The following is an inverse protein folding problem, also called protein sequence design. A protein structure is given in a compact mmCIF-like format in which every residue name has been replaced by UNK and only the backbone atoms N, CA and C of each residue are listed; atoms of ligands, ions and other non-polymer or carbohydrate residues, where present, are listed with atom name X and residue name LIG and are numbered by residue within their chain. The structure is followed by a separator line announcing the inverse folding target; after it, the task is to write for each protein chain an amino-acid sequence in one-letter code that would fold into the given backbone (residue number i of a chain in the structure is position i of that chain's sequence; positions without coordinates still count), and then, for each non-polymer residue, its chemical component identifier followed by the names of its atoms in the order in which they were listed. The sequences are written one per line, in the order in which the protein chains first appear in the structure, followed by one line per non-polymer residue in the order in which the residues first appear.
data_IF_147016749534
#
_entry.id   IF_147016749534
#
_cell.length_a   1.000
_cell.length_b   1.000
_cell.length_c   1.000
_cell.angle_alpha   90.00
_cell.angle_beta   90.00
_cell.angle_gamma   90.00
#
_symmetry.space_group_name_H-M   'P 1'
#
loop_
_entity.id
_entity.type
_entity.pdbx_description
1 polymer ?
#
# COMPACT_ATOMS: atom_id res chain seq x y z
N UNK A 1 -21.62 15.99 -24.70
CA UNK A 1 -22.32 15.30 -23.51
C UNK A 1 -22.55 13.91 -23.94
N UNK A 2 -22.70 13.22 -22.64
CA UNK A 2 -22.61 11.95 -23.30
C UNK A 2 -24.16 11.31 -23.53
N UNK A 3 -24.30 10.54 -24.57
CA UNK A 3 -25.51 10.24 -25.25
C UNK A 3 -26.52 10.42 -24.29
N UNK A 4 -26.39 9.36 -22.86
CA UNK A 4 -27.65 9.07 -22.53
C UNK A 4 -28.06 10.53 -21.42
N UNK A 5 -26.89 11.39 -21.17
CA UNK A 5 -27.49 12.64 -21.08
C UNK A 5 -28.93 13.25 -21.46
N UNK A 6 -29.06 12.80 -23.09
CA UNK A 6 -30.15 13.33 -23.03
C UNK A 6 -31.79 12.65 -22.52
N UNK A 7 -31.78 11.74 -21.76
CA UNK A 7 -32.59 10.83 -20.86
C UNK A 7 -33.24 11.98 -19.73
N UNK A 8 -32.03 12.82 -19.22
CA UNK A 8 -32.65 14.03 -18.41
C UNK A 8 -33.33 15.18 -18.70
N UNK A 9 -33.41 15.30 -20.12
CA UNK A 9 -34.54 16.11 -20.55
C UNK A 9 -36.23 15.17 -19.97
N UNK A 10 -36.57 13.94 -20.39
CA UNK A 10 -37.35 13.39 -19.24
C UNK A 10 -37.41 13.61 -17.67
N UNK A 11 -38.32 14.79 -17.27
CA UNK A 11 -38.41 15.24 -16.24
C UNK A 11 -38.50 13.82 -14.89
N UNK A 12 -39.17 12.69 -14.92
CA UNK A 12 -39.26 11.50 -14.47
C UNK A 12 -37.72 10.67 -14.50
N UNK A 13 -37.27 10.76 -15.75
CA UNK A 13 -35.88 10.40 -15.37
C UNK A 13 -34.95 11.38 -14.90
N UNK A 14 -35.11 12.56 -14.90
CA UNK A 14 -33.87 13.32 -13.97
C UNK A 14 -34.26 13.09 -12.92
N UNK A 15 -35.62 13.25 -12.36
CA UNK A 15 -35.97 13.40 -10.67
C UNK A 15 -35.21 11.58 -10.31
N UNK A 16 -35.31 10.72 -10.78
CA UNK A 16 -35.36 9.39 -10.46
C UNK A 16 -33.71 8.97 -10.51
N UNK A 17 -32.71 10.25 -11.36
CA UNK A 17 -31.21 9.80 -11.24
C UNK A 17 -30.54 10.51 -10.34
N UNK A 18 -31.37 12.00 -10.14
CA UNK A 18 -31.10 13.15 -9.05
C UNK A 18 -31.35 12.30 -7.79
N UNK A 19 -32.28 11.29 -7.05
CA UNK A 19 -32.53 10.54 -6.18
C UNK A 19 -31.02 9.60 -5.96
N UNK A 20 -31.02 9.32 -7.20
CA UNK A 20 -29.56 7.71 -7.12
C UNK A 20 -28.62 8.75 -6.45
N UNK A 21 -27.98 10.06 -7.17
CA UNK A 21 -27.17 10.89 -7.05
C UNK A 21 -27.30 11.37 -5.69
N UNK A 22 -27.90 11.15 -4.65
CA UNK A 22 -28.14 11.93 -3.17
C UNK A 22 -27.22 10.55 -2.00
N UNK A 23 -27.26 9.58 -2.91
CA UNK A 23 -26.74 8.46 -2.54
C UNK A 23 -25.49 7.84 -3.21
N UNK A 24 -25.30 8.08 -4.45
CA UNK A 24 -23.71 8.51 -5.19
C UNK A 24 -23.97 8.72 -6.83
N UNK A 25 -23.58 9.99 -6.79
CA UNK A 25 -23.23 9.88 -8.35
C UNK A 25 -22.49 9.28 -9.05
N UNK A 26 -22.04 8.54 -8.64
CA UNK A 26 -20.90 7.08 -9.84
C UNK A 26 -22.10 6.74 -9.70
N UNK A 27 -22.72 6.10 -9.04
CA UNK A 27 -23.90 5.13 -9.23
C UNK A 27 -25.22 5.70 -9.65
N UNK A 28 -25.28 6.54 -9.95
CA UNK A 28 -26.65 7.26 -10.41
C UNK A 28 -26.28 7.60 -12.44
N UNK A 29 -24.96 8.04 -12.78
CA UNK A 29 -24.37 7.96 -14.27
C UNK A 29 -24.13 6.63 -14.41
N UNK A 30 -23.60 5.59 -13.62
CA UNK A 30 -23.67 4.52 -14.26
C UNK A 30 -25.13 3.78 -14.59
N UNK A 31 -25.95 3.52 -13.96
CA UNK A 31 -27.35 3.30 -13.72
C UNK A 31 -27.71 3.77 -15.13
N UNK A 32 -27.96 5.24 -15.44
CA UNK A 32 -28.17 5.99 -16.64
C UNK A 32 -27.65 5.36 -17.50
N UNK A 33 -26.15 5.17 -17.30
CA UNK A 33 -25.64 4.60 -19.04
C UNK A 33 -26.17 3.31 -19.26
N UNK A 34 -26.10 2.39 -18.35
CA UNK A 34 -26.13 0.78 -18.76
C UNK A 34 -27.61 0.74 -18.82
N UNK A 35 -28.88 1.79 -18.54
CA UNK A 35 -30.18 1.73 -18.82
C UNK A 35 -30.67 2.58 -20.20
N UNK A 36 -29.97 3.33 -20.29
CA UNK A 36 -29.82 3.65 -21.87
C UNK A 36 -29.35 2.83 -22.84
N UNK A 37 -28.17 2.11 -22.44
CA UNK A 37 -28.01 0.95 -23.25
C UNK A 37 -28.95 -0.07 -23.78
N UNK A 38 -29.46 -0.76 -22.46
CA UNK A 38 -30.72 -1.53 -22.45
C UNK A 38 -31.50 -0.98 -23.23
N UNK A 39 -32.23 0.36 -23.31
CA UNK A 39 -33.45 0.57 -24.31
C UNK A 39 -33.06 0.94 -25.62
N UNK A 40 -31.43 1.42 -25.60
CA UNK A 40 -31.26 1.64 -27.10
C UNK A 40 -31.21 0.19 -27.75
N UNK A 41 -30.73 -0.88 -27.21
CA UNK A 41 -30.52 -2.35 -27.68
C UNK A 41 -31.77 -3.22 -28.20
N UNK A 42 -33.30 -2.24 -27.45
CA UNK A 42 -34.52 -2.75 -27.62
C UNK A 42 -35.49 -1.76 -28.52
N UNK A 43 -34.73 -0.55 -28.85
CA UNK A 43 -35.75 0.26 -29.27
C UNK A 43 -36.66 1.29 -28.86
N UNK A 44 -36.66 1.38 -27.67
CA UNK A 44 -38.01 1.71 -26.40
C UNK A 44 -36.97 3.06 -25.70
N UNK A 45 -37.92 3.99 -25.59
CA UNK A 45 -37.94 5.16 -24.56
C UNK A 45 -38.28 4.42 -23.02
N UNK A 46 -37.10 5.57 -22.26
CA UNK A 46 -37.79 5.10 -20.88
C UNK A 46 -39.19 4.99 -20.04
N UNK A 47 -40.28 5.49 -20.90
CA UNK A 47 -41.23 6.00 -20.51
C UNK A 47 -41.96 4.13 -21.11
N UNK A 48 -41.75 3.85 -22.32
CA UNK A 48 -41.95 3.06 -22.88
C UNK A 48 -41.98 1.62 -22.35
N UNK A 49 -40.82 1.60 -21.39
CA UNK A 49 -40.47 0.71 -20.80
C UNK A 49 -41.55 0.12 -19.60
N UNK A 50 -41.88 1.63 -18.99
CA UNK A 50 -42.40 1.65 -17.97
C UNK A 50 -44.09 1.68 -18.22
N UNK A 51 -44.61 2.19 -19.80
CA UNK A 51 -45.71 1.96 -20.24
C UNK A 51 -45.75 0.10 -20.40
N UNK A 52 -45.02 -0.39 -21.00
CA UNK A 52 -45.08 -2.04 -21.05
C UNK A 52 -45.34 -2.42 -19.71
N UNK A 53 -44.59 -2.09 -19.10
CA UNK A 53 -44.58 -2.96 -17.71
C UNK A 53 -45.85 -2.43 -16.71
N UNK A 54 -46.46 -1.72 -16.78
CA UNK A 54 -47.77 -1.52 -16.54
C UNK A 54 -48.64 -2.51 -17.16
N UNK A 55 -48.61 -2.50 -18.37
CA UNK A 55 -49.32 -3.46 -19.32
C UNK A 55 -49.69 -4.72 -19.06
N UNK A 56 -47.74 -5.35 -19.18
CA UNK A 56 -47.94 -6.56 -19.63
C UNK A 56 -46.51 -6.95 -18.78
N UNK A 57 -46.14 -6.68 -16.69
CA UNK A 57 -45.35 -7.11 -16.44
C UNK A 57 -44.33 -8.85 -16.71
N UNK A 58 -45.44 -9.42 -16.95
CA UNK A 58 -44.78 -10.82 -17.68
C UNK A 58 -43.27 -10.45 -18.64
N UNK A 59 -44.24 -10.00 -19.78
CA UNK A 59 -43.21 -9.80 -21.19
C UNK A 59 -41.97 -8.88 -20.93
N UNK A 60 -41.92 -8.16 -19.86
CA UNK A 60 -40.57 -7.53 -19.27
C UNK A 60 -39.60 -8.35 -19.06
N UNK A 61 -40.27 -9.26 -17.91
CA UNK A 61 -39.44 -10.43 -17.30
C UNK A 61 -39.04 -11.02 -18.37
N UNK A 62 -39.65 -11.44 -19.28
CA UNK A 62 -39.53 -12.34 -20.11
C UNK A 62 -38.01 -11.69 -21.18
N UNK A 63 -38.60 -10.62 -21.90
CA UNK A 63 -37.42 -9.57 -22.31
C UNK A 63 -35.97 -9.68 -21.70
N UNK A 64 -36.25 -9.41 -20.28
CA UNK A 64 -34.96 -9.25 -19.03
C UNK A 64 -34.40 -10.60 -19.43
N UNK A 65 -35.06 -11.21 -18.96
CA UNK A 65 -34.17 -13.07 -19.26
C UNK A 65 -33.74 -13.73 -20.61
N UNK A 66 -33.99 -13.28 -21.66
CA UNK A 66 -33.49 -13.10 -22.88
C UNK A 66 -32.76 -12.67 -22.70
N UNK A 67 -32.68 -11.12 -22.84
CA UNK A 67 -31.55 -10.32 -22.64
C UNK A 67 -30.25 -10.93 -21.91
N UNK A 68 -30.63 -11.58 -20.54
CA UNK A 68 -29.45 -11.94 -19.74
C UNK A 68 -29.07 -13.28 -20.66
N UNK A 69 -29.92 -14.19 -20.72
CA UNK A 69 -29.41 -15.26 -21.66
C UNK A 69 -28.15 -14.61 -22.88
N UNK A 70 -28.51 -13.82 -23.57
CA UNK A 70 -27.93 -13.55 -24.81
C UNK A 70 -26.80 -12.97 -24.30
N UNK A 71 -26.29 -12.07 -23.31
CA UNK A 71 -25.07 -11.63 -22.72
C UNK A 71 -24.02 -12.64 -22.07
N UNK A 72 -25.00 -13.60 -21.58
CA UNK A 72 -24.31 -14.54 -21.31
C UNK A 72 -23.60 -15.51 -22.12
N UNK A 73 -24.25 -15.60 -23.12
CA UNK A 73 -24.00 -15.83 -24.74
C UNK A 73 -22.91 -16.21 -25.35
N UNK A 74 -23.09 -13.89 -25.46
CA UNK A 74 -21.58 -13.19 -25.57
C UNK A 74 -20.77 -13.53 -24.92
N UNK A 75 -20.39 -14.23 -23.80
CA UNK A 75 -19.43 -14.01 -22.41
C UNK A 75 -19.25 -13.08 -21.83
N UNK A 76 -20.03 -12.34 -21.57
CA UNK A 76 -20.21 -11.05 -20.65
C UNK A 76 -20.16 -11.32 -19.29
N UNK A 77 -19.43 -11.13 -18.32
CA UNK A 77 -19.47 -11.52 -17.13
C UNK A 77 -20.87 -11.37 -16.24
N UNK A 78 -20.83 -12.01 -15.41
CA UNK A 78 -21.87 -12.41 -14.86
C UNK A 78 -22.09 -10.78 -13.71
N UNK A 79 -21.47 -9.99 -13.33
CA UNK A 79 -21.28 -8.64 -12.52
C UNK A 79 -21.76 -7.67 -13.60
N UNK A 80 -21.61 -7.67 -14.73
CA UNK A 80 -21.69 -7.21 -15.83
C UNK A 80 -22.70 -7.37 -16.25
N UNK A 81 -24.00 -8.80 -16.64
CA UNK A 81 -24.89 -8.52 -16.56
C UNK A 81 -25.89 -8.21 -15.42
N UNK A 82 -25.33 -7.94 -14.47
CA UNK A 82 -26.27 -7.44 -12.92
C UNK A 82 -26.31 -6.22 -13.15
N UNK A 83 -24.96 -5.56 -13.85
CA UNK A 83 -25.53 -4.06 -13.75
C UNK A 83 -26.71 -3.60 -14.33
N UNK A 84 -27.40 -4.59 -15.78
CA UNK A 84 -28.54 -4.29 -16.26
C UNK A 84 -29.58 -4.45 -15.35
N UNK A 85 -29.64 -5.35 -14.77
CA UNK A 85 -30.78 -6.26 -13.87
C UNK A 85 -30.75 -4.94 -13.02
N UNK A 86 -29.77 -4.52 -12.55
CA UNK A 86 -29.92 -3.46 -11.59
C UNK A 86 -30.20 -2.34 -12.15
N UNK A 87 -29.89 -1.81 -13.11
CA UNK A 87 -30.26 -0.26 -13.78
C UNK A 87 -31.73 -0.39 -13.72
N UNK A 88 -32.47 -1.61 -14.44
CA UNK A 88 -33.89 -1.24 -15.03
C UNK A 88 -34.67 -1.75 -13.96
N UNK A 89 -34.06 -2.81 -13.29
CA UNK A 89 -35.24 -2.69 -11.87
C UNK A 89 -35.30 -1.57 -10.62
N UNK A 90 -34.13 -0.91 -10.80
CA UNK A 90 -34.16 0.60 -9.84
C UNK A 90 -35.05 1.57 -10.58
N UNK A 91 -35.05 1.47 -12.06
CA UNK A 91 -36.11 2.43 -13.10
C UNK A 91 -37.05 2.10 -12.53
N UNK A 92 -37.84 0.68 -12.68
CA UNK A 92 -39.06 0.11 -12.82
C UNK A 92 -39.85 0.55 -11.05
N UNK A 93 -38.91 0.25 -10.37
CA UNK A 93 -38.88 0.32 -8.66
C UNK A 93 -39.66 2.36 -8.67
N UNK A 94 -38.50 2.59 -8.98
CA UNK A 94 -38.75 4.19 -8.85
C UNK A 94 -40.24 4.65 -9.42
N UNK A 95 -40.77 3.73 -10.61
CA UNK A 95 -42.33 4.27 -10.95
C UNK A 95 -42.73 3.24 -10.32
N UNK A 96 -42.77 2.59 -9.26
CA UNK A 96 -43.63 1.55 -8.84
C UNK A 96 -44.24 0.30 -9.04
N UNK A 97 -43.03 -0.03 -10.02
CA UNK A 97 -43.14 -1.48 -10.65
C UNK A 97 -42.39 -2.56 -10.07
N UNK A 98 -42.93 -3.37 -9.51
CA UNK A 98 -41.66 -4.44 -8.84
C UNK A 98 -41.76 -5.96 -9.66
N UNK A 99 -40.81 -5.75 -9.99
CA UNK A 99 -40.74 -7.29 -10.83
C UNK A 99 -40.48 -8.83 -10.08
N UNK A 100 -41.27 -9.75 -10.24
CA UNK A 100 -41.61 -10.97 -8.99
C UNK A 100 -40.73 -11.70 -9.17
N UNK A 101 -40.11 -11.83 -11.15
CA UNK A 101 -39.29 -13.35 -11.57
C UNK A 101 -38.05 -12.98 -10.79
N UNK A 102 -37.54 -14.02 -10.11
CA UNK A 102 -35.99 -14.25 -10.36
C UNK A 102 -35.18 -14.75 -10.74
N UNK A 103 -34.78 -13.71 -11.89
CA UNK A 103 -33.91 -13.89 -12.60
C UNK A 103 -32.76 -14.19 -12.41
N UNK A 104 -31.97 -15.49 -12.74
CA UNK A 104 -30.69 -16.27 -12.15
C UNK A 104 -29.62 -15.77 -13.53
N UNK A 105 -28.35 -15.27 -12.72
CA UNK A 105 -27.25 -14.61 -13.53
C UNK A 105 -26.09 -16.07 -13.29
N UNK A 106 -26.19 -16.59 -12.65
CA UNK A 106 -25.04 -17.92 -12.54
C UNK A 106 -24.28 -17.59 -11.18
N UNK A 107 -22.59 -17.57 -11.16
CA UNK A 107 -22.01 -17.50 -10.15
C UNK A 107 -21.83 -15.85 -10.35
N UNK A 108 -22.88 -15.34 -9.60
CA UNK A 108 -22.40 -13.56 -9.13
C UNK A 108 -21.17 -13.28 -8.78
N UNK A 109 -20.34 -14.18 -7.94
CA UNK A 109 -19.12 -13.90 -7.49
C UNK A 109 -17.95 -14.13 -8.14
N UNK A 110 -17.96 -14.96 -9.46
CA UNK A 110 -17.27 -14.89 -10.41
C UNK A 110 -16.72 -13.11 -10.93
N UNK A 111 -15.60 -12.61 -10.22
CA UNK A 111 -15.01 -11.76 -10.85
C UNK A 111 -14.25 -11.99 -11.92
N UNK A 112 -14.61 -11.68 -13.41
CA UNK A 112 -13.38 -11.93 -14.59
C UNK A 112 -11.89 -11.43 -13.30
N UNK A 113 -11.26 -12.06 -12.85
CA UNK A 113 -9.31 -11.77 -13.48
C UNK A 113 -9.18 -12.01 -14.54
N UNK A 114 -8.25 -10.83 -14.67
CA UNK A 114 -7.46 -10.84 -15.84
C UNK A 114 -6.48 -12.03 -15.88
N UNK A 115 -6.40 -13.09 -16.84
CA UNK A 115 -5.42 -14.55 -16.51
C UNK A 115 -4.46 -13.99 -15.81
N UNK A 116 -3.56 -13.24 -15.77
CA UNK A 116 -2.43 -13.52 -14.84
C UNK A 116 -2.82 -12.26 -13.55
N UNK A 117 -3.66 -11.75 -13.25
CA UNK A 117 -3.79 -10.70 -12.30
C UNK A 117 -3.76 -11.25 -11.21
N UNK A 118 -2.71 -10.93 -9.93
CA UNK A 118 -2.79 -11.20 -8.81
C UNK A 118 -2.32 -10.06 -7.81
N UNK A 119 -2.03 -10.55 -6.76
CA UNK A 119 -1.97 -9.84 -5.83
C UNK A 119 -0.15 -9.44 -6.02
N UNK A 120 0.88 -8.20 -6.33
CA UNK A 120 1.76 -8.22 -6.59
C UNK A 120 3.23 -8.72 -5.43
N UNK A 121 3.74 -8.61 -5.85
CA UNK A 121 5.11 -9.32 -4.91
C UNK A 121 5.91 -7.53 -4.98
N UNK A 122 6.72 -7.95 -3.38
CA UNK A 122 7.14 -6.35 -3.01
C UNK A 122 8.07 -6.08 -4.27
N UNK A 123 9.14 -7.12 -5.00
CA UNK A 123 10.02 -6.60 -5.81
C UNK A 123 8.94 -6.35 -7.15
N UNK A 124 7.50 -6.70 -7.34
CA UNK A 124 6.68 -6.03 -8.97
C UNK A 124 6.05 -5.07 -8.48
N UNK A 125 5.77 -4.82 -7.21
CA UNK A 125 5.25 -3.43 -6.81
C UNK A 125 7.04 -2.38 -7.27
N UNK A 126 7.95 -2.74 -6.68
CA UNK A 126 9.10 -2.01 -7.39
C UNK A 126 9.31 -1.65 -8.78
N UNK A 127 9.36 -2.72 -9.50
CA UNK A 127 9.47 -2.42 -10.90
C UNK A 127 8.40 -1.80 -11.11
N UNK A 128 7.34 -1.49 -11.01
CA UNK A 128 5.91 -0.83 -10.96
C UNK A 128 6.50 0.93 -10.94
N UNK A 129 6.81 0.84 -9.87
CA UNK A 129 7.27 1.88 -9.23
C UNK A 129 8.52 2.55 -10.05
N UNK A 130 9.19 1.80 -10.96
CA UNK A 130 10.33 2.38 -11.48
C UNK A 130 9.86 2.79 -12.98
N UNK A 131 8.63 3.00 -13.23
CA UNK A 131 8.35 3.24 -14.59
C UNK A 131 7.02 4.03 -14.16
N UNK A 132 6.95 4.32 -12.62
CA UNK A 132 5.72 5.85 -12.62
C UNK A 132 6.69 6.77 -12.44
N UNK A 133 5.60 8.13 -13.52
CA UNK A 133 6.47 9.34 -12.57
C UNK A 133 5.74 9.79 -11.38
N UNK A 134 6.64 10.87 -10.77
CA UNK A 134 6.47 11.51 -9.35
C UNK A 134 5.06 11.26 -8.50
N UNK A 135 4.45 11.89 -9.46
CA UNK A 135 2.77 12.19 -9.42
C UNK A 135 2.07 10.25 -9.05
N UNK A 136 2.48 9.54 -10.01
CA UNK A 136 2.34 8.58 -10.09
C UNK A 136 2.44 7.71 -8.68
N UNK A 137 3.93 7.64 -8.70
CA UNK A 137 4.70 6.98 -7.59
C UNK A 137 3.86 7.82 -6.22
N UNK A 138 3.55 8.62 -6.00
CA UNK A 138 2.93 9.23 -4.90
C UNK A 138 1.46 8.30 -4.75
N UNK A 139 0.91 8.90 -5.84
CA UNK A 139 -0.35 8.02 -5.59
C UNK A 139 -0.28 6.17 -5.25
N UNK A 140 0.20 5.72 -6.06
CA UNK A 140 0.61 4.42 -5.87
C UNK A 140 1.08 4.13 -4.38
N UNK A 141 2.15 5.45 -3.62
CA UNK A 141 2.22 5.41 -2.17
C UNK A 141 1.19 5.21 -1.20
N UNK A 142 0.03 6.11 -1.83
CA UNK A 142 -0.84 6.29 -0.68
C UNK A 142 -1.87 4.78 -0.78
N UNK A 143 -2.35 4.23 -2.10
CA UNK A 143 -2.72 3.35 -2.30
C UNK A 143 -1.82 2.03 -1.37
N UNK A 144 -0.70 1.44 -1.79
CA UNK A 144 -0.38 0.22 -1.95
C UNK A 144 0.64 0.73 -0.19
N UNK A 145 1.41 1.79 0.48
CA UNK A 145 1.35 2.21 1.77
C UNK A 145 0.77 2.58 2.95
N UNK A 146 -0.65 2.83 2.51
CA UNK A 146 -1.32 3.86 3.84
C UNK A 146 -3.07 2.61 3.06
N UNK A 147 -3.02 2.12 2.03
CA UNK A 147 -4.43 1.00 1.79
C UNK A 147 -5.26 2.29 1.30
N UNK A 148 -5.16 3.06 0.74
CA UNK A 148 -6.32 4.08 0.13
C UNK A 148 -6.82 4.04 -0.54
N UNK A 149 -8.27 4.16 -1.08
CA UNK A 149 -8.84 4.55 -2.73
C UNK A 149 -8.07 4.89 -3.64
N UNK A 150 -8.12 5.07 -5.07
CA UNK A 150 -8.21 6.29 -5.53
C UNK A 150 -9.02 7.23 -5.76
N UNK A 151 -10.05 7.03 -5.13
CA UNK A 151 -11.19 8.50 -5.27
C UNK A 151 -10.88 9.25 -3.74
N UNK A 152 -10.04 8.77 -3.22
CA UNK A 152 -9.73 9.59 -1.62
C UNK A 152 -8.78 10.78 -1.90
N UNK A 153 -7.89 10.24 -3.28
CA UNK A 153 -6.83 10.97 -4.06
C UNK A 153 -7.02 12.34 -4.62
N UNK A 154 -8.53 12.05 -5.19
CA UNK A 154 -9.73 12.63 -6.25
C UNK A 154 -10.78 12.04 -6.70
N UNK A 155 -11.86 12.92 -6.54
CA UNK A 155 -12.91 12.47 -6.59
C UNK A 155 -13.57 12.47 -7.97
N UNK A 156 -14.47 11.50 -8.13
CA UNK A 156 -14.61 11.67 -9.95
C UNK A 156 -14.72 12.65 -10.61
N UNK A 157 -15.51 14.13 -9.92
CA UNK A 157 -15.72 14.99 -10.83
C UNK A 157 -13.89 16.18 -10.37
N UNK A 158 -12.96 15.66 -9.96
CA UNK A 158 -11.98 16.39 -9.03
C UNK A 158 -12.62 17.83 -8.81
N UNK A 159 -13.45 17.86 -7.82
CA UNK A 159 -14.14 18.97 -6.71
C UNK A 159 -13.70 19.06 -5.63
N UNK A 160 -13.21 17.59 -5.16
CA UNK A 160 -12.62 17.37 -3.97
C UNK A 160 -11.17 16.15 -3.84
N UNK A 161 -10.95 16.06 -2.95
CA UNK A 161 -9.65 14.77 -2.74
C UNK A 161 -8.97 15.15 -1.24
N UNK A 162 -7.29 14.40 -1.27
CA UNK A 162 -7.10 14.83 -0.41
C UNK A 162 -6.25 15.64 -0.45
N UNK A 163 -6.36 16.50 0.71
CA UNK A 163 -5.90 17.93 1.43
C UNK A 163 -4.11 17.82 1.91
N UNK A 164 -3.53 18.46 2.27
CA UNK A 164 -2.63 18.92 2.66
C UNK A 164 -2.76 18.57 4.37
N UNK A 165 -3.78 19.20 4.56
CA UNK A 165 -4.03 19.89 6.37
C UNK A 165 -4.82 18.02 6.40
N UNK A 166 -5.13 17.15 5.63
CA UNK A 166 -5.40 15.56 6.16
C UNK A 166 -4.42 15.28 6.50
N UNK A 167 -2.93 15.38 6.45
CA UNK A 167 -2.03 14.74 6.99
C UNK A 167 -1.27 16.06 7.97
N UNK A 168 -1.79 15.40 9.74
CA UNK A 168 -1.61 16.20 10.63
C UNK A 168 -0.39 16.76 11.10
N UNK A 169 0.33 15.75 10.93
CA UNK A 169 2.14 15.78 11.31
C UNK A 169 2.60 15.83 10.25
N UNK A 170 2.25 16.31 9.27
CA UNK A 170 3.14 17.25 7.91
C UNK A 170 3.34 18.39 8.19
N UNK A 171 4.68 18.54 7.78
CA UNK A 171 4.59 20.67 8.15
C UNK A 171 5.52 20.57 6.84
N UNK A 172 5.14 22.03 6.10
CA UNK A 172 6.17 22.32 5.10
C UNK A 172 6.69 23.77 5.49
N UNK A 173 7.99 23.92 5.66
CA UNK A 173 8.77 24.76 5.90
C UNK A 173 9.71 25.41 4.34
N UNK A 174 9.42 26.65 4.35
CA UNK A 174 9.73 26.72 2.96
C UNK A 174 9.90 26.35 1.94
N UNK A 175 10.85 25.11 1.14
CA UNK A 175 10.62 24.49 -0.17
C UNK A 175 11.17 22.70 0.51
N UNK A 176 10.90 22.85 1.73
CA UNK A 176 10.88 21.18 2.82
C UNK A 176 9.99 20.66 3.06
N UNK A 177 9.40 19.63 2.93
CA UNK A 177 8.26 18.43 3.44
C UNK A 177 8.67 17.76 5.02
N UNK A 178 8.58 17.61 6.06
CA UNK A 178 8.84 16.80 7.06
C UNK A 178 7.40 16.50 8.13
N UNK A 179 8.07 14.92 8.03
CA UNK A 179 7.04 14.76 9.09
C UNK A 179 7.17 14.54 10.69
N UNK A 180 6.26 15.24 11.52
CA UNK A 180 6.35 15.65 12.86
C UNK A 180 6.53 14.07 13.49
N UNK A 181 5.71 12.94 12.90
CA UNK A 181 5.49 11.53 13.41
C UNK A 181 5.87 10.50 12.31
N UNK A 182 6.41 9.22 12.15
CA UNK A 182 6.68 8.38 11.70
C UNK A 182 6.07 6.99 11.77
N UNK A 183 5.26 6.41 11.48
CA UNK A 183 4.32 6.68 9.88
C UNK A 183 3.41 7.86 10.64
N UNK A 184 3.25 8.93 9.31
CA UNK A 184 2.26 9.85 9.65
C UNK A 184 1.02 9.50 9.35
N UNK A 185 0.10 10.22 10.40
CA UNK A 185 -1.30 9.86 10.30
C UNK A 185 -2.14 10.65 8.59
N UNK A 186 -2.54 9.94 8.47
CA UNK A 186 -3.68 10.25 7.17
C UNK A 186 -4.98 10.16 7.08
N UNK A 187 -5.96 11.14 7.33
CA UNK A 187 -7.21 11.94 7.76
C UNK A 187 -8.03 11.44 6.66
N UNK A 188 -9.15 10.59 6.26
CA UNK A 188 -10.29 10.26 5.45
C UNK A 188 -11.50 11.01 5.83
N UNK A 189 -11.76 11.99 4.94
CA UNK A 189 -13.44 12.42 5.58
C UNK A 189 -14.47 11.77 4.65
N UNK A 190 -15.57 11.76 5.32
CA UNK A 190 -16.37 11.02 5.48
C UNK A 190 -17.04 10.91 3.65
N UNK A 191 -17.47 12.59 3.03
CA UNK A 191 -17.23 12.64 1.85
C UNK A 191 -16.65 12.12 1.09
N UNK A 192 -15.13 11.39 1.04
CA UNK A 192 -14.44 11.03 0.60
C UNK A 192 -14.24 9.36 0.85
N UNK A 193 -14.99 8.97 1.70
CA UNK A 193 -15.42 7.39 2.25
C UNK A 193 -16.40 6.91 1.59
N UNK A 194 -16.15 5.82 1.22
CA UNK A 194 -17.14 5.00 0.43
C UNK A 194 -18.19 4.37 1.71
N UNK A 195 -17.74 4.51 2.74
CA UNK A 195 -18.57 4.02 4.05
C UNK A 195 -19.56 5.68 4.54
N UNK A 196 -19.00 6.62 4.02
CA UNK A 196 -19.69 7.79 4.38
C UNK A 196 -19.63 8.08 5.92
N UNK A 197 -18.12 7.65 5.90
CA UNK A 197 -17.66 7.95 7.81
C UNK A 197 -16.16 8.48 7.55
N UNK A 198 -15.91 9.05 8.49
CA UNK A 198 -14.53 9.54 8.62
C UNK A 198 -13.68 8.48 9.75
N UNK A 199 -12.66 8.43 8.94
CA UNK A 199 -11.45 6.97 9.47
C UNK A 199 -10.09 7.97 9.09
N UNK A 200 -9.00 7.45 9.78
CA UNK A 200 -7.70 7.15 9.32
C UNK A 200 -6.60 6.06 8.83
N UNK A 201 -5.62 6.32 8.60
CA UNK A 201 -5.04 5.20 8.57
C UNK A 201 -3.44 5.51 8.70
N UNK A 202 -2.48 4.96 8.59
CA UNK A 202 -1.15 5.45 8.60
C UNK A 202 -0.24 5.69 7.34
N UNK A 203 0.70 6.40 6.40
CA UNK A 203 1.30 6.37 5.68
C UNK A 203 2.92 5.53 5.46
N UNK A 204 3.33 4.65 5.47
CA UNK A 204 4.50 3.78 5.87
C UNK A 204 5.49 4.80 5.47
N UNK A 205 7.12 4.34 5.81
CA UNK A 205 7.88 5.62 5.61
C UNK A 205 8.42 5.46 4.05
N UNK A 206 8.15 4.42 3.44
CA UNK A 206 8.62 4.60 1.58
C UNK A 206 7.69 5.51 0.85
N UNK A 207 6.41 5.50 1.03
CA UNK A 207 5.73 6.51 0.84
C UNK A 207 5.62 7.73 1.00
N UNK A 208 6.12 7.92 2.76
CA UNK A 208 6.68 9.17 2.86
C UNK A 208 7.84 9.97 1.86
N UNK A 209 8.42 9.42 1.28
CA UNK A 209 9.37 9.79 0.96
C UNK A 209 9.15 10.26 -0.76
N UNK A 210 7.95 9.05 -1.26
CA UNK A 210 7.58 9.64 -2.35
C UNK A 210 6.45 10.72 -2.28
N UNK A 211 5.84 11.21 -1.18
CA UNK A 211 4.93 12.24 -1.01
C UNK A 211 5.60 13.36 -1.00
N UNK A 212 7.19 13.12 -0.53
CA UNK A 212 7.91 14.37 0.20
C UNK A 212 8.55 14.96 -1.41
N UNK A 213 9.07 14.12 -2.22
CA UNK A 213 9.84 14.09 -3.33
C UNK A 213 8.97 15.04 -4.44
N UNK A 214 7.39 14.93 -4.42
CA UNK A 214 6.42 14.99 -5.06
C UNK A 214 6.36 16.55 -4.95
N UNK A 215 5.88 16.64 -3.07
CA UNK A 215 5.39 17.99 -2.62
C UNK A 215 6.78 18.69 -2.79
N UNK A 216 8.23 18.85 -2.49
CA UNK A 216 9.24 19.35 -2.94
C UNK A 216 9.50 19.93 -4.05
N UNK A 217 9.32 18.40 -5.16
CA UNK A 217 9.14 19.52 -6.80
C UNK A 217 8.08 20.28 -6.71
N UNK A 218 7.04 20.61 -6.70
CA UNK A 218 5.99 21.38 -6.70
C UNK A 218 5.85 22.53 -5.91
N UNK A 219 6.90 23.05 -4.72
CA UNK A 219 7.09 23.86 -4.26
C UNK A 219 8.68 24.93 -4.94
N UNK A 220 9.51 23.79 -5.47
CA UNK A 220 10.51 24.12 -6.38
C UNK A 220 9.50 24.86 -7.62
N UNK A 221 8.79 24.36 -8.39
CA UNK A 221 8.19 25.06 -9.30
C UNK A 221 7.40 26.39 -9.03
N UNK A 222 7.58 26.72 -7.50
CA UNK A 222 6.67 27.74 -7.53
C UNK A 222 5.36 27.49 -7.25
N UNK A 223 4.53 26.54 -6.56
CA UNK A 223 3.26 26.65 -6.47
C UNK A 223 3.31 26.36 -4.76
N UNK A 224 2.43 27.69 -4.40
CA UNK A 224 2.17 27.96 -2.84
C UNK A 224 0.98 27.28 -2.15
N UNK A 225 1.85 26.11 -1.52
CA UNK A 225 0.82 24.69 -0.61
C UNK A 225 0.54 25.26 1.28
N UNK A 226 -0.92 24.90 1.26
CA UNK A 226 -1.55 25.29 2.09
C UNK A 226 -2.60 23.81 2.40
N UNK A 227 -2.98 23.98 3.31
CA UNK A 227 -3.80 23.48 4.11
C UNK A 227 -4.65 22.96 3.18
N UNK A 228 -5.49 23.33 2.71
CA UNK A 228 -6.48 22.96 1.50
C UNK A 228 -5.73 22.95 0.23
N UNK A 229 -4.57 22.88 -0.37
CA UNK A 229 -4.01 22.53 -1.20
C UNK A 229 -4.49 21.03 -1.42
N UNK A 230 -4.72 20.19 -2.78
CA UNK A 230 -4.79 19.10 -2.87
C UNK A 230 -3.18 18.17 -2.72
N UNK A 231 -3.08 17.26 -2.13
CA UNK A 231 -2.16 16.24 -2.07
C UNK A 231 -1.57 15.95 -3.38
N UNK A 232 -2.46 15.62 -4.31
CA UNK A 232 -2.30 14.83 -5.46
C UNK A 232 -2.80 16.12 -6.37
N UNK A 233 -2.35 16.92 -7.23
CA UNK A 233 -2.75 18.34 -8.25
C UNK A 233 -2.89 17.94 -9.22
N UNK A 234 -3.62 18.69 -10.45
CA UNK A 234 -3.53 18.32 -11.37
C UNK A 234 -2.23 18.84 -11.97
N UNK A 235 -1.40 18.73 -12.83
CA UNK A 235 -0.55 18.95 -13.64
C UNK A 235 -0.13 20.36 -13.94
N UNK A 236 0.69 21.28 -13.75
CA UNK A 236 0.64 22.35 -14.13
C UNK A 236 1.16 22.59 -15.57
N UNK A 237 0.59 23.44 -16.35
CA UNK A 237 0.83 23.38 -17.63
C UNK A 237 -0.18 22.08 -18.83
N UNK A 238 -0.89 22.02 -18.46
CA UNK A 238 -1.90 21.37 -18.92
C UNK A 238 -2.68 22.20 -20.02
N UNK A 239 -2.94 23.60 -19.03
CA UNK A 239 -3.70 24.61 -19.92
C UNK A 239 -2.99 25.07 -21.24
N UNK A 240 -1.86 24.94 -21.62
CA UNK A 240 -0.97 25.14 -22.41
C UNK A 240 -1.07 24.67 -23.63
N UNK A 241 -0.90 23.69 -23.58
CA UNK A 241 -1.37 22.13 -24.39
C UNK A 241 -2.62 21.91 -25.22
N UNK A 242 -3.48 23.13 -25.34
CA UNK A 242 -4.56 22.84 -26.31
C UNK A 242 -5.49 21.51 -25.77
N UNK A 243 -5.32 20.28 -24.63
CA UNK A 243 -5.85 19.08 -24.57
C UNK A 243 -7.04 19.38 -23.52
N UNK A 244 -8.29 19.24 -24.09
CA UNK A 244 -9.36 19.10 -23.33
C UNK A 244 -10.31 19.96 -22.06
N UNK A 245 -10.83 20.33 -22.42
CA UNK A 245 -11.59 21.62 -21.29
C UNK A 245 -12.82 20.85 -20.09
N UNK A 246 -12.08 19.54 -20.29
CA UNK A 246 -12.95 18.67 -18.54
C UNK A 246 -12.60 19.03 -17.29
N UNK A 247 -11.49 19.81 -17.34
CA UNK A 247 -11.05 20.04 -15.78
C UNK A 247 -10.20 21.46 -15.57
N UNK A 248 -10.89 22.74 -16.50
CA UNK A 248 -10.72 23.48 -16.44
C UNK A 248 -11.02 24.27 -15.02
N UNK A 249 -10.58 24.58 -14.42
CA UNK A 249 -10.59 25.11 -12.74
C UNK A 249 -10.93 23.91 -11.67
N UNK A 250 -10.84 23.14 -12.05
CA UNK A 250 -10.53 21.75 -10.97
C UNK A 250 -8.93 21.40 -10.62
N UNK A 251 -9.41 22.18 -8.75
CA UNK A 251 -7.78 21.98 -8.49
C UNK A 251 -7.28 20.59 -8.04
N UNK A 252 -8.15 19.33 -7.85
CA UNK A 252 -8.41 18.22 -7.83
C UNK A 252 -7.71 17.02 -9.20
N UNK A 253 -7.21 16.14 -9.02
CA UNK A 253 -7.12 14.93 -10.20
C UNK A 253 -8.12 14.33 -10.26
N UNK A 254 -8.65 13.97 -10.85
CA UNK A 254 -10.12 13.56 -11.09
C UNK A 254 -9.68 11.57 -10.55
N UNK A 255 -10.47 11.02 -9.88
CA UNK A 255 -10.32 9.56 -10.21
C UNK A 255 -9.75 8.66 -11.37
N UNK A 256 -10.28 9.21 -12.45
CA UNK A 256 -10.32 8.20 -13.74
C UNK A 256 -8.64 8.38 -14.50
N UNK A 257 -8.26 10.54 -14.02
CA UNK A 257 -6.71 10.50 -14.16
C UNK A 257 -6.06 9.68 -13.03
N UNK A 258 -6.29 9.29 -12.02
CA UNK A 258 -5.37 8.81 -10.97
C UNK A 258 -4.94 7.38 -11.31
N UNK A 259 -5.95 6.54 -11.90
CA UNK A 259 -6.28 4.84 -12.01
C UNK A 259 -5.39 4.66 -13.59
N UNK A 260 -5.50 5.89 -14.32
CA UNK A 260 -4.93 5.80 -15.87
C UNK A 260 -3.76 5.97 -15.90
N UNK A 261 -3.05 6.91 -15.07
CA UNK A 261 -1.48 6.90 -14.77
C UNK A 261 -0.94 5.58 -13.86
N UNK A 262 -1.55 5.04 -12.66
CA UNK A 262 -0.82 3.86 -12.17
C UNK A 262 -1.15 2.63 -13.28
N UNK A 263 -2.25 2.68 -13.74
CA UNK A 263 -2.32 1.45 -15.15
C UNK A 263 -1.38 1.90 -16.21
N UNK A 264 -0.80 3.06 -16.41
CA UNK A 264 0.41 3.09 -17.65
C UNK A 264 1.54 2.88 -17.16
N UNK A 265 1.80 2.91 -15.59
CA UNK A 265 2.62 2.81 -14.33
C UNK A 265 3.07 1.01 -15.06
N UNK A 266 1.55 0.72 -14.21
CA UNK A 266 1.98 -1.11 -14.52
C UNK A 266 1.88 -1.63 -15.79
N UNK A 267 1.20 -0.91 -17.08
CA UNK A 267 1.48 -1.88 -17.86
C UNK A 267 2.79 -2.28 -18.76
N UNK A 268 3.48 -1.63 -18.74
CA UNK A 268 5.11 -2.28 -19.33
C UNK A 268 5.86 -3.38 -19.14
N UNK A 269 4.70 -3.86 -17.57
CA UNK A 269 5.10 -5.37 -17.16
C UNK A 269 4.16 -6.42 -17.06
N UNK A 270 3.19 -5.67 -17.01
CA UNK A 270 1.92 -6.91 -16.42
C UNK A 270 0.53 -5.78 -16.90
N UNK A 271 -0.19 -6.54 -17.07
CA UNK A 271 -2.15 -6.53 -17.87
C UNK A 271 -2.50 -6.62 -16.15
N UNK A 272 -2.02 -5.84 -15.38
CA UNK A 272 -2.92 -5.98 -14.48
C UNK A 272 -4.18 -4.52 -13.73
N UNK A 273 -5.01 -4.41 -13.28
CA UNK A 273 -5.78 -3.42 -13.13
C UNK A 273 -5.30 -2.46 -11.58
N UNK A 274 -5.35 -1.55 -11.73
CA UNK A 274 -4.87 -0.23 -10.42
C UNK A 274 -5.27 -1.14 -8.93
N UNK A 275 -6.31 -1.72 -8.88
CA UNK A 275 -7.03 -2.59 -7.39
C UNK A 275 -5.86 -3.63 -6.67
N UNK A 276 -5.18 -4.12 -7.57
CA UNK A 276 -4.07 -4.81 -7.27
C UNK A 276 -3.05 -4.24 -6.24
N UNK A 277 -3.19 -2.87 -5.88
CA UNK A 277 -2.08 -1.94 -5.50
C UNK A 277 -2.63 -2.20 -4.24
N UNK A 278 -4.42 -2.02 -3.70
CA UNK A 278 -4.40 -2.19 -2.41
C UNK A 278 -5.06 -3.21 -2.10
N UNK A 279 -5.12 -4.46 -3.20
CA UNK A 279 -5.06 -5.81 -2.55
C UNK A 279 -3.38 -6.17 -2.35
N UNK A 280 -2.47 -5.28 -2.50
CA UNK A 280 -1.48 -5.73 -2.01
C UNK A 280 -0.91 -5.23 -0.19
N UNK A 281 -1.50 -4.02 -0.07
CA UNK A 281 -1.52 -3.68 1.50
C UNK A 281 -2.58 -4.18 2.10
N UNK A 282 -3.45 -4.86 1.80
CA UNK A 282 -4.65 -5.32 2.66
C UNK A 282 -3.73 -7.30 2.75
N UNK A 283 -3.13 -7.70 1.62
CA UNK A 283 -2.32 -8.94 1.99
C UNK A 283 -1.38 -8.78 2.38
N UNK A 284 -0.29 -7.56 2.64
CA UNK A 284 0.47 -7.57 3.57
C UNK A 284 0.53 -7.51 5.01
N UNK A 285 -0.43 -6.48 5.26
CA UNK A 285 -1.23 -6.66 6.53
C UNK A 285 -1.98 -7.75 7.15
N UNK A 286 -2.47 -8.76 6.24
CA UNK A 286 -3.31 -10.20 6.63
C UNK A 286 -1.94 -11.23 6.95
N UNK A 287 -0.71 -11.10 6.08
CA UNK A 287 0.75 -11.57 6.65
C UNK A 287 1.29 -11.39 7.92
N UNK A 288 1.31 -9.79 8.12
CA UNK A 288 1.80 -9.14 9.05
C UNK A 288 0.78 -9.40 10.22
N UNK A 289 -0.41 -9.70 10.52
CA UNK A 289 -1.51 -10.09 11.35
C UNK A 289 -1.12 -11.38 11.73
N UNK A 290 -1.39 -12.57 10.74
CA UNK A 290 -0.86 -13.61 11.34
C UNK A 290 0.47 -14.12 11.79
N UNK A 291 1.16 -12.96 12.02
CA UNK A 291 2.55 -12.57 12.86
C UNK A 291 2.47 -12.03 14.09
N UNK A 292 1.20 -11.84 14.31
CA UNK A 292 1.27 -10.89 15.73
C UNK A 292 1.15 -9.74 15.32
N UNK A 293 1.61 -8.68 14.51
CA UNK A 293 2.31 -7.31 14.32
C UNK A 293 0.83 -6.17 14.22
N UNK A 294 -0.29 -6.91 14.10
CA UNK A 294 -1.27 -6.01 14.15
C UNK A 294 -3.12 -6.97 14.67
N UNK A 295 -3.47 -6.25 14.92
CA UNK A 295 -5.04 -7.18 15.53
C UNK A 295 -5.60 -6.77 14.12
N UNK A 296 -6.78 -8.17 13.80
CA UNK A 296 -7.65 -7.95 12.93
C UNK A 296 -8.55 -6.32 13.28
N UNK A 297 -9.17 -5.86 13.75
CA UNK A 297 -10.06 -4.62 14.12
C UNK A 297 -9.01 -3.54 13.30
N UNK A 298 -7.78 -3.45 13.77
CA UNK A 298 -7.16 -1.96 12.97
C UNK A 298 -7.07 -2.74 11.74
N UNK A 299 -6.35 -3.79 11.15
CA UNK A 299 -6.05 -4.36 9.73
C UNK A 299 -7.79 -3.36 8.85
N UNK A 300 -8.76 -4.13 9.76
CA UNK A 300 -10.23 -3.69 8.95
C UNK A 300 -10.40 -1.98 8.82
N UNK A 301 -9.62 -1.34 10.01
CA UNK A 301 -9.98 -0.10 10.28
C UNK A 301 -9.17 0.98 9.30
N UNK A 302 -7.73 0.52 9.40
CA UNK A 302 -6.89 1.40 8.01
C UNK A 302 -7.41 0.99 6.95
N UNK A 303 -8.32 -0.65 6.47
CA UNK A 303 -8.64 0.03 5.28
C UNK A 303 -10.12 -0.08 4.94
N UNK A 304 -10.72 0.79 6.38
CA UNK A 304 -11.78 1.41 6.28
C UNK A 304 -13.05 0.77 5.62
N UNK A 305 -13.05 -0.29 6.33
CA UNK A 305 -14.31 -1.28 6.12
C UNK A 305 -15.14 -1.06 6.91
N UNK A 306 -16.42 -1.79 6.79
CA UNK A 306 -17.37 -1.71 7.90
C UNK A 306 -16.76 -2.97 9.24
N UNK A 307 -16.34 -2.36 9.84
CA UNK A 307 -16.29 -3.33 11.36
C UNK A 307 -16.45 -3.14 12.88
N UNK A 308 -16.46 -3.78 13.54
CA UNK A 308 -16.81 -3.60 15.16
C UNK A 308 -16.46 -2.68 15.56
N UNK A 309 -15.45 -2.46 15.61
CA UNK A 309 -14.21 -1.30 15.93
C UNK A 309 -15.24 -0.03 15.54
N UNK A 310 -15.84 0.00 13.52
CA UNK A 310 -15.71 1.41 13.12
C UNK A 310 -17.67 1.69 14.17
N UNK A 311 -18.21 0.77 14.67
CA UNK A 311 -19.53 1.05 15.91
C UNK A 311 -19.23 0.94 16.95
N UNK A 312 -17.82 0.67 17.55
CA UNK A 312 -17.66 1.21 19.13
C UNK A 312 -17.36 2.63 18.92
N UNK A 313 -16.39 3.23 18.09
CA UNK A 313 -15.64 4.45 17.94
C UNK A 313 -16.59 5.73 17.08
N UNK A 314 -17.16 5.57 16.53
CA UNK A 314 -18.33 6.54 15.59
C UNK A 314 -19.69 7.07 17.06
N UNK A 315 -19.76 6.20 17.93
CA UNK A 315 -21.22 6.24 18.55
C UNK A 315 -20.68 6.87 19.90
N UNK A 316 -19.48 7.24 19.75
CA UNK A 316 -18.73 8.59 20.60
C UNK A 316 -18.18 9.41 20.53
N UNK A 317 -18.91 10.22 19.74
CA UNK A 317 -18.83 11.70 19.13
C UNK A 317 -17.11 11.76 18.69
N UNK A 318 -16.82 11.00 17.51
CA UNK A 318 -15.72 10.52 16.52
C UNK A 318 -13.89 11.32 16.76
N UNK A 319 -13.78 11.00 18.15
CA UNK A 319 -12.27 11.46 18.36
C UNK A 319 -11.59 10.06 19.74
N UNK A 320 -10.85 9.40 18.79
CA UNK A 320 -10.18 8.32 19.50
C UNK A 320 -9.25 9.36 20.55
N UNK A 321 -9.10 8.49 22.28
CA UNK A 321 -8.20 8.99 22.69
C UNK A 321 -6.58 8.37 21.96
N UNK A 322 -5.75 9.76 22.20
CA UNK A 322 -4.36 9.64 22.01
C UNK A 322 -4.02 8.46 22.23
N UNK A 323 -3.56 8.07 23.33
CA UNK A 323 -3.12 6.68 23.26
C UNK A 323 -3.30 5.43 22.60
N UNK A 324 -4.59 5.61 22.35
CA UNK A 324 -5.36 4.39 21.24
C UNK A 324 -4.60 5.04 19.78
N UNK A 325 -4.94 6.27 19.44
CA UNK A 325 -3.54 6.66 18.13
C UNK A 325 -2.71 5.85 17.82
N UNK A 326 -1.60 5.82 19.19
CA UNK A 326 -0.24 6.06 19.23
C UNK A 326 -0.20 4.38 19.42
N UNK A 327 -0.88 3.38 19.67
CA UNK A 327 -0.98 1.93 20.11
C UNK A 327 -0.86 1.90 18.83
N UNK A 328 -1.96 2.16 17.82
CA UNK A 328 -2.43 1.98 16.67
C UNK A 328 -1.40 2.60 15.02
N UNK A 329 -0.44 3.22 15.81
CA UNK A 329 0.57 3.75 14.93
C UNK A 329 1.60 3.02 15.35
N UNK A 330 1.80 2.70 16.43
CA UNK A 330 3.21 1.28 16.81
C UNK A 330 2.33 0.10 16.04
N UNK A 331 1.42 -0.21 16.36
CA UNK A 331 1.34 -1.86 15.82
C UNK A 331 1.46 -1.54 13.76
N UNK A 332 0.59 -0.21 13.50
CA UNK A 332 1.12 0.16 11.58
C UNK A 332 2.73 -0.19 11.40
N UNK A 333 3.78 0.38 12.14
CA UNK A 333 4.94 0.73 12.50
C UNK A 333 5.39 -1.12 12.16
N UNK A 334 5.26 -1.47 13.14
CA UNK A 334 5.18 -3.10 13.05
C UNK A 334 5.10 -3.58 11.86
N UNK A 335 4.00 -3.12 11.50
CA UNK A 335 3.72 -3.93 9.21
C UNK A 335 4.65 -3.02 8.56
N UNK A 336 5.57 -2.05 8.80
CA UNK A 336 6.28 -1.44 7.68
C UNK A 336 7.34 -2.23 6.93
N UNK A 337 7.65 -3.37 7.38
CA UNK A 337 8.32 -4.50 7.03
C UNK A 337 8.18 -4.99 5.95
N UNK A 338 6.42 -5.63 6.06
CA UNK A 338 5.39 -6.32 5.40
C UNK A 338 5.14 -5.44 4.42
N UNK A 339 5.05 -4.00 4.19
CA UNK A 339 4.39 -3.40 3.39
C UNK A 339 4.98 -2.74 2.40
N UNK A 340 6.62 -2.05 2.82
CA UNK A 340 7.81 -1.98 2.08
C UNK A 340 8.11 -2.53 0.71
N UNK A 341 8.25 -2.38 0.18
CA UNK A 341 9.19 -3.03 -1.36
C UNK A 341 10.93 -2.49 -0.98
N UNK A 342 11.27 -1.92 -0.28
CA UNK A 342 12.47 -1.89 0.18
C UNK A 342 13.22 -3.19 0.72
N UNK A 343 14.47 -3.36 0.34
CA UNK A 343 14.96 -4.30 1.34
C UNK A 343 15.14 -4.08 2.53
N UNK A 344 14.23 -4.55 3.25
CA UNK A 344 14.92 -4.47 4.83
C UNK A 344 15.90 -4.65 5.18
N UNK A 345 17.27 -3.72 4.71
CA UNK A 345 18.09 -3.84 6.24
C UNK A 345 17.21 -4.10 7.28
N UNK A 346 17.59 -5.49 7.56
CA UNK A 346 16.90 -6.17 8.70
C UNK A 346 17.36 -4.98 9.86
N UNK A 347 16.24 -4.68 11.26
CA UNK A 347 16.90 -3.94 12.22
C UNK A 347 17.78 -5.43 12.26
N UNK A 348 19.15 -5.58 11.87
CA UNK A 348 19.78 -6.75 12.80
C UNK A 348 19.97 -6.38 14.22
N UNK A 349 19.30 -6.81 15.15
CA UNK A 349 18.64 -6.48 16.20
C UNK A 349 20.64 -5.88 16.79
N UNK A 350 20.81 -4.80 17.23
CA UNK A 350 21.84 -4.09 17.81
C UNK A 350 22.71 -4.85 18.40
N UNK A 351 22.45 -5.96 19.02
CA UNK A 351 23.35 -6.97 19.83
C UNK A 351 24.05 -7.92 18.36
N UNK A 352 23.00 -8.40 17.87
CA UNK A 352 23.44 -9.41 16.80
C UNK A 352 24.20 -8.44 15.60
N UNK A 353 24.37 -7.32 15.52
CA UNK A 353 25.52 -6.27 14.65
C UNK A 353 26.72 -6.69 15.10
N UNK A 354 26.44 -6.11 16.47
CA UNK A 354 27.66 -6.55 17.18
C UNK A 354 28.50 -7.43 17.05
N UNK A 355 27.59 -8.64 17.62
CA UNK A 355 28.55 -9.69 17.74
C UNK A 355 28.92 -9.93 16.25
N UNK A 356 28.24 -9.57 15.38
CA UNK A 356 28.54 -9.96 13.60
C UNK A 356 30.08 -8.75 13.80
N UNK A 357 29.93 -7.92 13.91
CA UNK A 357 31.15 -7.21 13.61
C UNK A 357 32.38 -7.82 14.29
N UNK A 358 31.84 -7.95 15.96
CA UNK A 358 33.37 -8.70 16.59
C UNK A 358 33.66 -9.86 15.63
N UNK A 359 33.23 -10.83 15.15
CA UNK A 359 33.44 -12.14 14.39
C UNK A 359 34.23 -11.83 13.93
N UNK A 360 33.47 -10.43 12.90
CA UNK A 360 34.38 -10.20 11.37
C UNK A 360 35.62 -9.72 12.00
N UNK A 361 35.79 -8.95 12.34
CA UNK A 361 37.19 -7.92 12.71
C UNK A 361 37.86 -9.10 13.79
N UNK A 362 37.49 -10.25 14.24
CA UNK A 362 38.48 -11.13 14.89
C UNK A 362 38.30 -10.79 16.09
N UNK A 363 37.75 -10.45 16.93
CA UNK A 363 37.45 -9.79 18.12
C UNK A 363 36.91 -11.28 18.99
N UNK A 364 35.75 -11.82 18.12
CA UNK A 364 35.38 -13.42 19.04
C UNK A 364 36.29 -14.28 18.38
N UNK A 365 37.00 -14.68 18.57
CA UNK A 365 38.01 -16.43 17.89
C UNK A 365 37.19 -17.54 17.70
N UNK A 366 36.08 -17.42 16.39
CA UNK A 366 35.69 -18.90 16.19
C UNK A 366 36.77 -20.21 16.71
N UNK A 367 37.90 -20.00 16.95
CA UNK A 367 38.80 -21.01 16.62
C UNK A 367 38.42 -21.61 18.60
N UNK A 368 38.31 -20.93 19.36
CA UNK A 368 37.92 -21.00 20.99
C UNK A 368 36.71 -21.43 20.78
N UNK A 369 36.95 -22.58 21.83
CA UNK A 369 35.83 -23.52 22.54
C UNK A 369 34.70 -22.72 23.12
N UNK A 370 35.34 -22.02 24.15
CA UNK A 370 34.76 -21.16 24.89
C UNK A 370 33.99 -19.85 24.54
N UNK A 371 34.18 -19.20 23.14
CA UNK A 371 33.71 -18.26 22.28
C UNK A 371 32.29 -18.89 21.61
N UNK A 372 32.89 -20.01 21.35
CA UNK A 372 31.95 -20.82 20.52
C UNK A 372 30.47 -21.54 21.19
N UNK A 373 31.05 -21.93 22.53
CA UNK A 373 29.71 -22.02 23.84
C UNK A 373 28.53 -20.77 23.84
N UNK A 374 29.95 -19.62 23.94
CA UNK A 374 28.93 -18.56 24.35
C UNK A 374 28.00 -17.66 23.29
N UNK A 375 28.78 -17.80 22.26
CA UNK A 375 27.47 -17.86 20.97
C UNK A 375 26.92 -18.49 20.73
N UNK A 376 26.83 -19.89 20.87
CA UNK A 376 25.22 -20.48 20.83
C UNK A 376 24.51 -20.65 21.94
N UNK A 377 24.90 -20.09 23.11
CA UNK A 377 23.84 -20.31 23.88
C UNK A 377 23.34 -18.82 23.81
N UNK A 378 23.91 -17.35 23.46
CA UNK A 378 23.53 -15.97 22.69
C UNK A 378 22.56 -16.08 21.75
N UNK A 379 23.10 -16.42 20.50
CA UNK A 379 22.36 -16.90 19.44
C UNK A 379 21.14 -17.97 19.23
N UNK A 380 20.76 -18.36 20.29
CA UNK A 380 19.50 -19.21 20.59
C UNK A 380 19.84 -20.48 19.82
N UNK A 381 20.65 -21.11 19.46
CA UNK A 381 20.71 -22.24 18.31
C UNK A 381 19.90 -23.56 19.04
N UNK A 382 18.71 -23.94 19.54
CA UNK A 382 18.42 -25.12 19.86
C UNK A 382 18.57 -26.10 19.06
N UNK A 383 18.40 -26.23 17.71
CA UNK A 383 18.23 -27.20 16.54
C UNK A 383 19.90 -27.45 16.35
N UNK A 384 20.97 -27.61 17.09
CA UNK A 384 22.15 -27.52 16.45
C UNK A 384 23.10 -28.95 16.29
N UNK A 385 22.10 -29.60 17.00
CA UNK A 385 22.44 -31.32 16.99
C UNK A 385 21.99 -31.87 16.11
N UNK A 386 21.16 -31.60 15.64
CA UNK A 386 20.34 -31.92 14.33
C UNK A 386 21.58 -31.42 13.02
N UNK A 387 22.30 -30.31 12.95
CA UNK A 387 22.30 -29.26 12.01
C UNK A 387 24.02 -29.95 11.62
N UNK A 388 24.77 -30.18 13.32
CA UNK A 388 26.00 -30.32 13.05
C UNK A 388 26.27 -32.29 12.74
N UNK A 389 25.02 -32.61 13.55
CA UNK A 389 25.30 -34.18 12.57
C UNK A 389 24.97 -34.52 11.32
N UNK A 390 24.18 -33.63 10.94
CA UNK A 390 24.50 -33.77 8.75
C UNK A 390 25.73 -32.96 8.77
N UNK A 391 25.99 -31.94 9.18
CA UNK A 391 27.14 -32.07 8.52
C UNK A 391 28.46 -32.69 9.11
N UNK A 392 28.72 -32.83 9.46
CA UNK A 392 29.19 -34.35 10.35
C UNK A 392 29.64 -35.50 9.15
N UNK A 393 28.42 -35.75 8.57
CA UNK A 393 27.89 -36.91 7.76
C UNK A 393 28.68 -36.36 6.58
N UNK A 394 28.98 -35.23 6.26
CA UNK A 394 29.56 -34.64 5.63
C UNK A 394 30.98 -34.83 4.91
N UNK A 395 31.69 -35.10 6.44
CA UNK A 395 33.22 -35.24 6.62
C UNK A 395 33.82 -33.60 7.10
N UNK A 396 32.87 -33.01 7.61
CA UNK A 396 33.66 -31.79 8.44
C UNK A 396 33.79 -32.09 10.03
N UNK A 397 34.88 -32.01 9.92
CA UNK A 397 35.22 -32.28 12.08
C UNK A 397 33.88 -31.19 12.44
N UNK A 398 34.06 -31.55 13.75
CA UNK A 398 33.04 -30.93 14.90
C UNK A 398 32.58 -29.32 14.66
N UNK A 399 33.72 -29.27 15.43
CA UNK A 399 34.35 -27.49 15.44
C UNK A 399 34.06 -26.61 14.53
N UNK A 400 34.14 -27.09 13.21
CA UNK A 400 34.05 -26.75 11.95
C UNK A 400 32.57 -26.29 11.72
N UNK A 401 32.11 -27.41 11.40
CA UNK A 401 30.38 -27.43 11.52
C UNK A 401 29.72 -26.80 12.45
N UNK A 402 30.27 -26.71 13.94
CA UNK A 402 29.86 -25.26 15.15
C UNK A 402 29.88 -24.33 14.47
N UNK A 403 31.80 -23.95 13.65
CA UNK A 403 31.63 -22.64 13.30
C UNK A 403 30.85 -22.07 12.29
N UNK A 404 30.49 -22.89 11.12
CA UNK A 404 29.79 -22.64 9.86
C UNK A 404 28.29 -22.27 10.51
N UNK A 405 27.77 -22.84 11.42
CA UNK A 405 26.46 -22.97 12.06
C UNK A 405 26.22 -21.50 12.51
N UNK A 406 27.56 -21.23 13.03
CA UNK A 406 27.51 -19.52 13.86
C UNK A 406 27.42 -18.64 12.87
N UNK A 407 28.30 -18.85 11.42
CA UNK A 407 28.38 -17.90 10.69
C UNK A 407 27.48 -18.03 9.92
N UNK A 408 26.75 -18.82 9.74
CA UNK A 408 25.24 -19.20 8.65
C UNK A 408 24.23 -17.86 10.12
N UNK A 409 24.16 -18.33 10.62
CA UNK A 409 22.94 -17.23 11.59
C UNK A 409 23.26 -16.16 12.11
N UNK A 410 25.08 -15.31 11.29
CA UNK A 410 25.36 -14.10 11.42
C UNK A 410 25.42 -14.00 10.46
N UNK A 411 25.10 -14.42 8.99
CA UNK A 411 25.05 -14.24 7.66
C UNK A 411 26.10 -13.60 7.35
N UNK A 412 27.23 -14.28 7.76
CA UNK A 412 28.71 -14.59 7.10
C UNK A 412 28.92 -15.27 6.08
N UNK A 413 29.24 -15.36 4.82
CA UNK A 413 29.59 -16.15 4.17
C UNK A 413 31.40 -16.49 4.31
N UNK A 414 31.47 -17.93 4.56
CA UNK A 414 32.20 -18.50 4.98
C UNK A 414 33.58 -18.14 3.85
N UNK A 415 33.95 -16.96 3.53
CA UNK A 415 35.27 -17.13 2.86
C UNK A 415 36.60 -18.21 2.60
N UNK A 416 36.62 -19.39 1.59
CA UNK A 416 37.53 -19.81 1.49
C UNK A 416 38.73 -20.13 2.51
N UNK A 417 38.49 -20.43 3.88
CA UNK A 417 39.92 -19.90 4.74
C UNK A 417 41.18 -20.67 3.96
N UNK A 418 41.97 -20.25 2.91
CA UNK A 418 43.53 -20.78 2.96
C UNK A 418 44.01 -20.47 4.33
N UNK A 419 43.99 -22.45 4.96
CA UNK A 419 44.70 -22.85 6.02
C UNK A 419 46.50 -22.46 5.44
N UNK A 420 46.99 -21.30 5.27
CA UNK A 420 48.41 -20.76 5.36
C UNK A 420 48.29 -20.86 6.78
N UNK A 421 49.00 -21.07 7.46
CA UNK A 421 49.95 -19.98 8.68
C UNK A 421 50.19 -18.50 8.48
N UNK A 422 49.75 -17.69 8.88
CA UNK A 422 50.52 -16.67 8.70
C UNK A 422 51.54 -16.11 9.94
N UNK A 423 52.54 -16.11 9.51
CA UNK A 423 53.77 -15.62 10.35
C UNK A 423 53.27 -14.42 11.23
N UNK A 424 53.76 -14.55 12.09
CA UNK A 424 53.23 -13.09 12.88
C UNK A 424 53.95 -11.76 12.32
N UNK A 425 52.85 -11.14 11.49
CA UNK A 425 52.70 -9.61 11.57
C UNK A 425 51.23 -9.22 12.01
N UNK A 426 51.57 -9.01 13.34
CA UNK A 426 49.78 -8.48 13.63
C UNK A 426 50.18 -6.49 13.56
N UNK A 427 49.01 -6.67 13.07
CA UNK A 427 48.61 -4.77 13.09
C UNK A 427 48.50 -4.88 14.79
N UNK A 428 49.06 -3.75 15.63
CA UNK A 428 48.68 -3.60 17.41
C UNK A 428 47.64 -2.95 17.86
N UNK A 429 46.48 -4.05 17.62
CA UNK A 429 45.11 -3.39 18.39
C UNK A 429 45.31 -3.08 19.62
N UNK A 430 44.92 -2.30 20.27
CA UNK A 430 44.20 -2.08 22.13
C UNK A 430 43.51 -1.45 22.14
N UNK A 431 42.41 -1.87 23.13
CA UNK A 431 41.49 -1.24 24.03
C UNK A 431 41.61 -0.64 24.87
N UNK A 432 41.84 0.92 24.94
CA UNK A 432 41.90 2.09 25.63
C UNK A 432 40.88 2.23 26.40
N UNK A 433 41.28 3.23 27.81
CA UNK A 433 40.33 4.12 28.47
C UNK A 433 40.23 5.22 27.99
N UNK A 434 39.60 6.12 27.93
CA UNK A 434 39.65 7.64 27.74
C UNK A 434 41.02 8.38 28.05
N UNK A 435 41.45 8.14 29.45
CA UNK A 435 42.10 8.68 30.14
C UNK A 435 43.52 8.34 29.50
N UNK A 436 43.82 7.46 28.97
CA UNK A 436 45.10 6.50 28.21
C UNK A 436 45.53 6.86 27.05
N UNK A 437 43.96 6.82 26.40
CA UNK A 437 44.00 7.69 24.88
C UNK A 437 45.20 8.56 24.31
N UNK A 438 45.53 9.67 25.23
CA UNK A 438 46.21 10.75 24.99
C UNK A 438 47.70 10.30 24.65
N UNK A 439 48.27 9.27 25.74
CA UNK A 439 49.47 8.24 25.67
C UNK A 439 49.79 7.69 24.52
N UNK A 440 48.50 7.20 23.72
CA UNK A 440 48.77 6.57 22.69
C UNK A 440 48.51 6.58 21.31
N UNK A 441 47.65 8.47 21.04
CA UNK A 441 47.86 9.02 20.11
C UNK A 441 49.32 9.66 19.85
N UNK A 442 49.87 10.49 20.93
CA UNK A 442 51.50 10.73 21.31
C UNK A 442 52.27 9.64 20.36
N UNK A 443 52.16 8.54 20.72
CA UNK A 443 52.62 7.35 20.14
C UNK A 443 52.44 6.72 18.60
N UNK A 444 51.38 7.75 17.92
CA UNK A 444 51.08 7.10 16.42
C UNK A 444 50.07 6.00 16.45
N UNK A 445 49.30 5.98 17.66
CA UNK A 445 48.28 4.93 17.30
C UNK A 445 47.00 5.87 16.83
N UNK A 446 45.94 5.41 16.12
CA UNK A 446 44.77 6.09 15.22
C UNK A 446 43.40 5.42 16.28
N UNK A 447 42.87 6.00 16.51
CA UNK A 447 41.33 5.88 17.20
C UNK A 447 40.40 5.22 15.81
N UNK A 448 40.12 3.91 15.97
CA UNK A 448 39.41 3.21 15.05
C UNK A 448 37.73 3.35 15.50
N UNK A 449 37.62 2.86 16.86
CA UNK A 449 36.20 3.44 17.22
C UNK A 449 35.71 3.23 18.58
N UNK A 450 34.98 3.88 18.64
CA UNK A 450 34.31 4.32 20.26
C UNK A 450 33.33 2.25 20.37
N UNK A 451 33.33 1.51 21.97
CA UNK A 451 32.81 0.86 22.00
C UNK A 451 32.07 1.26 22.99
N UNK A 452 30.97 0.04 22.72
CA UNK A 452 29.47 0.30 23.98
C UNK A 452 29.77 0.37 25.37
N UNK A 453 30.79 0.08 25.63
CA UNK A 453 31.62 -0.37 27.01
C UNK A 453 32.50 1.15 27.12
N UNK A 454 31.76 2.17 26.57
CA UNK A 454 33.34 3.57 27.11
C UNK A 454 34.12 3.61 26.48
N UNK A 455 34.83 2.25 26.09
CA UNK A 455 36.42 2.24 25.74
C UNK A 455 36.47 2.53 24.54
N UNK A 456 38.00 3.05 23.98
CA UNK A 456 38.32 3.12 22.66
C UNK A 456 39.09 2.14 22.49
N UNK A 457 38.68 1.48 20.73
CA UNK A 457 39.67 0.38 20.41
C UNK A 457 40.71 1.67 19.45
N UNK A 458 42.01 1.00 19.43
CA UNK A 458 43.09 2.27 18.55
C UNK A 458 44.07 1.06 18.07
N UNK A 459 44.12 1.63 16.50
CA UNK A 459 45.44 0.71 15.20
C UNK A 459 46.43 1.35 15.79
N UNK A 460 47.87 0.86 15.35
CA UNK A 460 49.11 1.64 14.94
C UNK A 460 48.89 1.47 13.32
N UNK A 461 49.32 1.72 12.42
CA UNK A 461 49.33 1.60 11.13
C UNK A 461 51.00 1.54 11.38
N UNK A 462 51.69 0.50 10.32
CA UNK A 462 53.25 0.16 10.10
C UNK A 462 53.32 1.16 8.89
N UNK A 463 54.26 2.17 9.26
CA UNK A 463 55.02 2.23 8.19
C UNK A 463 55.69 1.59 7.26
#
# INVERSE_FOLDING_TARGET
MARWAKLLEDDEFRRWHENLARGSHATAVERARVLFRFLNIHGMTARALVDLARQDRRRVEDLLSDFVDKLLKEGKSPGYVENYLKAVKSWLEYNEIRLVRRIKIGNRGATPTLDDERVPTAEELRTILCYAGERAKCSIGFIAFAGLRPEVLGTERGVDGLRVGDLPEMKIEKDRVFFAKIPPMVVVKANLSKIRKRYFTFLASEGCDYLQAYLEKRLALGEELSCDSPVIAVAPGYEEMGKSPTNRGSKYITTKNVTREIRESIRPRFKWRPYVLRAYFDTQLLVAENHGKISHAYRQFFMGHKGDMEARYTTNKGRLPEGVIEDMRASFKNCEGYVSTRPQSREEDPELTTIRTMVESGVLDLSKANVRGYLLKKLGIEDMKVKVAKMKKDGLAEEEAISKVILGKLGIEPMKMNVSRPKSNQDPKKIVDEQELNRYLADGWDVQTLLPSGKILIKKDED
#
